data_IF_056652513436
#
_entry.id   IF_056652513436
#
_cell.length_a   1.000
_cell.length_b   1.000
_cell.length_c   1.000
_cell.angle_alpha   90.00
_cell.angle_beta   90.00
_cell.angle_gamma   90.00
#
_symmetry.space_group_name_H-M   'P 1'
#
loop_
_entity.id
_entity.type
_entity.pdbx_description
1 polymer ?
#
# COMPACT_ATOMS: atom_id res chain seq x y z
N UNK A 1 4.34 20.98 25.87
CA UNK A 1 5.61 21.74 25.16
C UNK A 1 5.40 21.47 23.73
N UNK A 2 4.84 22.41 23.13
CA UNK A 2 4.69 22.10 21.61
C UNK A 2 5.47 22.33 20.43
N UNK A 3 4.70 21.18 19.74
CA UNK A 3 5.38 21.26 18.13
C UNK A 3 4.16 20.58 16.85
N UNK A 4 3.78 21.88 17.20
CA UNK A 4 2.90 22.39 15.30
C UNK A 4 4.49 22.05 14.63
N UNK A 5 4.13 21.45 13.72
CA UNK A 5 4.98 21.38 12.38
C UNK A 5 4.35 21.98 11.16
N UNK A 6 4.38 23.19 10.85
CA UNK A 6 3.77 23.89 9.91
C UNK A 6 4.84 23.57 8.60
N UNK A 7 4.35 23.17 7.78
CA UNK A 7 4.83 23.04 6.21
C UNK A 7 4.96 24.47 5.75
N UNK A 8 5.90 25.09 5.68
CA UNK A 8 5.93 26.32 5.26
C UNK A 8 6.78 25.82 3.73
N UNK A 9 5.57 26.12 2.49
CA UNK A 9 5.89 25.92 0.95
C UNK A 9 7.14 27.07 0.73
N UNK A 10 8.51 27.29 0.73
CA UNK A 10 8.78 27.89 -0.50
C UNK A 10 9.89 26.97 -1.40
N UNK A 11 9.70 27.34 -2.39
CA UNK A 11 10.68 26.60 -3.46
C UNK A 11 11.86 27.12 -3.53
N UNK A 12 12.42 25.67 -3.88
CA UNK A 12 13.64 25.74 -4.20
C UNK A 12 14.25 24.47 -4.52
N UNK A 13 14.89 24.13 -5.98
CA UNK A 13 15.15 22.90 -6.25
C UNK A 13 16.18 22.19 -5.52
N UNK A 14 15.61 21.98 -4.24
CA UNK A 14 16.68 20.54 -3.96
C UNK A 14 15.64 19.63 -3.77
N UNK A 15 16.93 18.14 -4.69
CA UNK A 15 16.91 16.83 -4.47
C UNK A 15 17.07 16.72 -2.86
N UNK A 16 15.75 16.64 -2.09
CA UNK A 16 16.02 16.34 -0.41
C UNK A 16 16.32 15.21 -0.53
N UNK A 17 18.22 14.40 -0.22
CA UNK A 17 18.24 13.74 0.25
C UNK A 17 17.44 13.65 1.60
N UNK A 18 16.59 12.76 2.21
CA UNK A 18 15.85 12.18 2.82
C UNK A 18 14.29 12.36 2.80
N UNK A 19 13.51 12.52 1.68
CA UNK A 19 12.24 11.98 1.62
C UNK A 19 12.22 10.60 1.16
N UNK A 20 10.94 9.88 1.70
CA UNK A 20 11.10 8.52 1.60
C UNK A 20 10.30 8.47 -0.01
N UNK A 21 10.62 7.34 -0.85
CA UNK A 21 9.41 7.01 -1.77
C UNK A 21 8.17 7.65 -1.71
N UNK A 22 7.60 6.56 -0.54
CA UNK A 22 6.09 7.17 -0.46
C UNK A 22 5.73 8.78 -0.75
N UNK A 23 6.31 9.77 0.08
CA UNK A 23 6.41 10.97 0.10
C UNK A 23 6.61 11.53 -1.36
N UNK A 24 8.12 11.05 -2.23
CA UNK A 24 7.63 11.17 -3.20
C UNK A 24 6.84 11.29 -4.38
N UNK A 25 6.25 9.68 -4.50
CA UNK A 25 5.48 9.08 -5.13
C UNK A 25 3.77 10.04 -5.19
N UNK A 26 3.83 10.17 -3.93
CA UNK A 26 2.49 11.14 -3.39
C UNK A 26 2.68 12.43 -4.12
N UNK A 27 3.72 13.08 -4.07
CA UNK A 27 3.69 14.26 -4.70
C UNK A 27 3.89 14.51 -5.69
N UNK A 28 4.32 13.51 -6.42
CA UNK A 28 4.35 13.91 -8.12
C UNK A 28 3.28 13.29 -8.39
N UNK A 29 2.62 12.52 -7.59
CA UNK A 29 1.00 12.14 -8.01
C UNK A 29 0.13 13.36 -7.66
N UNK A 30 0.32 14.16 -6.40
CA UNK A 30 -0.52 15.22 -6.28
C UNK A 30 0.04 16.21 -7.33
N UNK A 31 1.40 16.73 -7.69
CA UNK A 31 1.79 17.36 -8.92
C UNK A 31 1.08 17.11 -10.40
N UNK A 32 0.93 16.20 -10.15
CA UNK A 32 0.61 15.45 -11.71
C UNK A 32 -1.06 15.67 -12.12
N UNK A 33 -1.97 15.65 -10.79
CA UNK A 33 -3.41 15.76 -11.30
C UNK A 33 -3.43 16.74 -10.59
N UNK A 34 -3.47 17.72 -9.92
CA UNK A 34 -3.96 18.80 -9.37
C UNK A 34 -2.84 19.68 -9.87
N UNK A 35 -3.35 20.49 -10.98
CA UNK A 35 -2.76 21.68 -11.83
C UNK A 35 -2.56 22.81 -10.81
N UNK A 36 -1.41 23.61 -10.30
CA UNK A 36 -1.01 24.25 -9.38
C UNK A 36 -1.64 25.05 -8.75
N UNK A 37 -2.93 24.97 -8.63
CA UNK A 37 -4.18 25.82 -8.15
C UNK A 37 -4.61 26.33 -7.06
N UNK A 38 -4.22 24.65 -6.11
CA UNK A 38 -4.91 25.14 -4.44
C UNK A 38 -4.17 24.80 -3.07
N UNK A 39 -2.98 25.14 -3.47
CA UNK A 39 -1.97 25.11 -2.29
C UNK A 39 -1.66 26.47 -1.27
N UNK A 40 -3.29 27.07 -1.45
CA UNK A 40 -3.60 28.40 -0.83
C UNK A 40 -4.40 28.49 0.39
N UNK A 41 -5.37 27.16 0.22
CA UNK A 41 -6.43 27.54 1.58
C UNK A 41 -6.05 26.41 2.67
N UNK A 42 -6.49 26.96 3.98
CA UNK A 42 -6.57 26.27 4.80
C UNK A 42 -7.66 25.28 4.89
N UNK A 43 -7.05 23.92 4.76
CA UNK A 43 -7.95 22.99 4.36
C UNK A 43 -8.15 22.24 5.40
N UNK A 44 -8.95 21.73 5.82
CA UNK A 44 -9.82 20.62 7.26
C UNK A 44 -8.72 18.99 6.72
N UNK A 45 -8.41 18.70 7.89
CA UNK A 45 -7.90 17.53 7.79
C UNK A 45 -8.97 15.93 7.20
N UNK A 46 -10.16 16.13 7.54
CA UNK A 46 -10.63 15.36 6.23
C UNK A 46 -10.88 15.87 4.75
N UNK A 47 -10.64 17.24 4.39
CA UNK A 47 -10.13 17.72 3.20
C UNK A 47 -8.89 17.43 2.24
N UNK A 48 -8.03 17.27 3.00
CA UNK A 48 -6.72 16.97 2.96
C UNK A 48 -6.34 15.33 3.02
N UNK A 49 -6.87 14.93 3.46
CA UNK A 49 -6.85 13.16 3.32
C UNK A 49 -8.21 12.40 2.47
N UNK A 50 -9.22 13.29 1.72
CA UNK A 50 -9.69 12.76 0.98
C UNK A 50 -9.14 13.22 -0.40
N UNK A 51 -8.88 13.96 -0.63
CA UNK A 51 -7.84 14.92 -1.78
C UNK A 51 -6.45 13.84 -2.66
N UNK A 52 -5.97 14.12 -0.96
CA UNK A 52 -5.13 12.63 -0.96
C UNK A 52 -5.80 11.08 -1.77
N UNK A 53 -6.55 10.73 -1.07
CA UNK A 53 -7.20 9.64 -1.71
C UNK A 53 -8.06 9.88 -3.37
N UNK A 54 -8.03 10.72 -3.75
CA UNK A 54 -8.84 10.98 -4.83
C UNK A 54 -7.71 10.99 -5.71
N UNK A 55 -6.63 12.01 -5.16
CA UNK A 55 -5.34 12.09 -5.83
C UNK A 55 -4.72 10.81 -6.68
N UNK A 56 -4.82 9.94 -6.29
CA UNK A 56 -4.31 8.64 -5.78
C UNK A 56 -4.82 7.37 -6.82
N UNK A 57 -6.44 7.90 -6.07
CA UNK A 57 -7.27 6.90 -7.37
C UNK A 57 -7.93 7.58 -8.86
N UNK A 58 -7.32 8.62 -9.10
CA UNK A 58 -7.43 9.39 -10.68
C UNK A 58 -6.25 8.17 -11.58
N UNK A 59 -5.45 7.68 -10.79
CA UNK A 59 -4.75 7.02 -11.60
C UNK A 59 -3.56 6.34 -10.62
N UNK A 60 -4.06 5.22 -10.20
CA UNK A 60 -3.14 4.59 -8.62
C UNK A 60 -1.97 3.75 -9.60
N UNK A 61 -1.85 3.44 -10.84
CA UNK A 61 -1.48 2.01 -11.36
C UNK A 61 0.24 3.68 -11.83
N UNK A 62 -0.02 4.71 -12.14
CA UNK A 62 1.36 5.29 -11.67
C UNK A 62 1.73 5.63 -10.90
N UNK A 63 0.92 6.10 -10.20
CA UNK A 63 1.39 5.97 -8.44
C UNK A 63 2.06 4.34 -7.98
N UNK A 64 1.76 3.46 -7.90
CA UNK A 64 2.42 2.19 -7.68
C UNK A 64 3.47 1.62 -8.83
N UNK A 65 3.69 2.33 -9.92
CA UNK A 65 4.90 2.12 -10.85
C UNK A 65 6.01 3.01 -10.25
N UNK A 66 5.79 4.29 -9.16
CA UNK A 66 6.84 5.04 -9.22
C UNK A 66 7.17 4.24 -7.78
N UNK A 67 6.77 3.33 -6.82
CA UNK A 67 7.18 2.95 -6.22
C UNK A 67 7.88 1.38 -6.91
N UNK A 68 7.78 0.65 -8.15
CA UNK A 68 8.20 -0.50 -8.42
C UNK A 68 9.82 0.39 -8.76
N UNK A 69 9.57 1.55 -9.26
CA UNK A 69 10.77 1.91 -10.04
C UNK A 69 12.17 2.23 -8.75
N UNK A 70 11.46 3.17 -7.58
CA UNK A 70 12.19 3.56 -6.71
C UNK A 70 12.68 3.13 -5.69
N UNK A 71 11.76 2.21 -5.17
CA UNK A 71 12.35 1.30 -4.02
C UNK A 71 13.37 0.34 -4.02
N UNK A 72 13.81 -0.31 -5.54
CA UNK A 72 15.21 -1.28 -5.25
C UNK A 72 16.98 0.00 -5.51
N UNK A 73 16.11 0.92 -5.50
CA UNK A 73 17.78 1.57 -5.36
C UNK A 73 17.22 3.26 -4.01
N UNK A 74 16.46 2.68 -3.13
CA UNK A 74 16.35 4.06 -2.19
C UNK A 74 17.38 3.12 -0.97
N UNK A 75 18.22 4.21 -0.31
CA UNK A 75 19.02 3.92 0.96
C UNK A 75 18.44 4.07 2.39
N UNK A 76 17.28 4.65 2.43
CA UNK A 76 16.10 4.99 3.31
C UNK A 76 16.15 3.26 4.27
N UNK A 77 15.85 3.69 5.57
CA UNK A 77 15.59 2.46 6.77
C UNK A 77 14.44 2.33 5.85
N UNK A 78 13.25 3.14 6.34
CA UNK A 78 11.87 3.03 5.77
C UNK A 78 11.85 2.37 4.34
N UNK A 79 12.36 2.65 3.49
CA UNK A 79 11.88 2.22 1.97
C UNK A 79 12.69 0.78 1.80
N UNK A 80 13.95 0.50 2.85
CA UNK A 80 14.16 -0.98 2.32
C UNK A 80 13.49 -1.82 3.04
N UNK A 81 12.39 -1.62 4.04
CA UNK A 81 11.68 -2.51 4.67
C UNK A 81 10.29 -2.60 3.68
N UNK A 82 9.81 -1.37 3.06
CA UNK A 82 9.06 -1.43 1.98
C UNK A 82 9.36 -2.24 0.92
N UNK A 83 10.58 -2.25 0.64
CA UNK A 83 11.07 -3.44 -0.65
C UNK A 83 10.70 -4.83 -0.12
N UNK A 84 10.89 -5.09 1.16
CA UNK A 84 10.48 -6.31 1.75
C UNK A 84 9.19 -6.76 1.50
N UNK A 85 7.94 -5.88 0.96
CA UNK A 85 6.50 -6.25 1.28
C UNK A 85 6.51 -5.80 0.16
N UNK A 86 6.83 -5.57 -0.61
CA UNK A 86 6.22 -4.41 -1.88
C UNK A 86 6.04 -5.83 -2.91
N UNK A 87 4.86 -5.65 -3.42
CA UNK A 87 4.26 -6.62 -4.29
C UNK A 87 3.55 -5.62 -5.56
N UNK A 88 3.80 -5.61 -6.76
CA UNK A 88 2.92 -4.66 -7.88
C UNK A 88 1.50 -4.71 -7.58
N UNK A 89 1.56 -6.22 -8.22
CA UNK A 89 0.51 -6.44 -8.25
C UNK A 89 -0.89 -6.31 -7.03
N UNK A 90 -0.45 -6.96 -5.63
CA UNK A 90 -0.89 -6.97 -4.79
C UNK A 90 -1.15 -5.42 -4.60
N UNK A 91 -0.33 -4.29 -4.44
CA UNK A 91 -0.73 -3.24 -4.34
C UNK A 91 -1.73 -2.47 -5.09
N UNK A 92 -1.75 -3.21 -6.66
CA UNK A 92 -2.90 -3.04 -7.84
C UNK A 92 -3.96 -3.26 -7.20
N UNK A 93 -4.50 -4.61 -6.46
CA UNK A 93 -5.95 -5.41 -6.35
C UNK A 93 -6.08 -4.42 -5.15
N UNK A 94 -5.32 -3.93 -4.25
CA UNK A 94 -5.37 -3.29 -2.80
C UNK A 94 -5.97 -1.87 -3.32
N UNK A 95 -5.31 -0.84 -4.11
CA UNK A 95 -5.65 0.26 -4.59
C UNK A 95 -7.33 0.40 -5.40
N UNK A 96 -7.21 -0.73 -6.17
CA UNK A 96 -8.27 -1.25 -7.15
C UNK A 96 -9.61 -1.15 -6.53
N UNK A 97 -9.23 -1.82 -4.97
CA UNK A 97 -10.79 -2.20 -4.68
C UNK A 97 -10.52 -0.90 -3.62
N UNK A 98 -9.93 -0.34 -2.76
CA UNK A 98 -9.94 1.21 -2.34
C UNK A 98 -10.82 2.11 -2.76
N UNK A 99 -10.30 2.54 -4.27
CA UNK A 99 -10.86 3.29 -5.08
C UNK A 99 -12.22 3.11 -5.22
N UNK A 100 -12.67 1.42 -5.68
CA UNK A 100 -13.76 1.29 -5.43
C UNK A 100 -14.98 1.78 -4.98
N UNK A 101 -14.24 1.88 -3.49
CA UNK A 101 -15.42 1.88 -2.48
C UNK A 101 -14.67 3.04 -1.62
N UNK A 102 -14.16 4.68 -2.05
CA UNK A 102 -13.55 5.60 -2.32
C UNK A 102 -15.20 6.36 -1.91
N UNK A 103 -16.01 6.06 -2.53
CA UNK A 103 -17.55 6.78 -2.22
C UNK A 103 -17.77 6.70 -0.74
N UNK A 104 -17.85 5.22 -0.34
CA UNK A 104 -18.51 4.71 0.92
C UNK A 104 -17.46 5.39 2.50
N UNK A 105 -16.44 5.75 1.74
CA UNK A 105 -15.29 6.20 2.69
C UNK A 105 -15.27 7.76 2.58
N UNK A 106 -16.09 8.45 1.75
CA UNK A 106 -15.83 10.23 1.51
C UNK A 106 -16.78 10.53 2.94
N UNK A 107 -18.13 9.41 2.92
CA UNK A 107 -18.74 9.63 4.05
C UNK A 107 -18.42 9.46 5.72
N UNK A 108 -17.44 8.83 5.64
CA UNK A 108 -16.90 8.22 6.41
C UNK A 108 -15.18 8.76 6.98
N UNK A 109 -15.11 9.77 5.99
CA UNK A 109 -13.28 10.28 6.70
C UNK A 109 -12.79 10.34 7.44
N UNK A 110 -13.82 11.15 8.20
CA UNK A 110 -13.38 11.36 9.99
C UNK A 110 -12.89 10.18 10.35
N UNK A 111 -13.11 9.14 10.67
CA UNK A 111 -12.31 7.70 10.89
C UNK A 111 -11.10 7.48 10.42
N UNK A 112 -10.94 7.73 9.78
CA UNK A 112 -9.59 7.39 9.18
C UNK A 112 -8.57 8.45 9.38
N UNK A 113 -8.78 9.76 10.01
CA UNK A 113 -7.79 10.33 10.72
C UNK A 113 -6.98 10.42 11.77
N UNK A 114 -5.65 11.21 12.32
CA UNK A 114 -4.68 10.27 12.79
C UNK A 114 -5.10 10.96 14.15
N UNK A 115 -5.31 9.67 14.61
CA UNK A 115 -6.19 9.29 16.44
C UNK A 115 -4.91 9.33 17.42
N UNK A 116 -4.45 9.18 18.75
CA UNK A 116 -3.72 8.75 19.39
C UNK A 116 -3.58 7.39 19.53
N UNK A 117 -4.94 6.94 19.10
CA UNK A 117 -4.45 4.97 18.88
C UNK A 117 -3.69 4.86 17.50
N UNK A 118 -4.22 5.40 16.58
CA UNK A 118 -3.84 5.52 15.71
C UNK A 118 -2.40 5.82 15.52
N UNK A 119 -1.78 6.77 16.20
CA UNK A 119 -0.28 7.06 16.04
C UNK A 119 0.28 5.91 16.78
N UNK A 120 -0.32 5.11 17.89
CA UNK A 120 0.11 4.02 18.71
C UNK A 120 0.24 3.06 18.10
N UNK A 121 -0.44 2.94 16.92
CA UNK A 121 0.06 2.14 15.63
C UNK A 121 1.23 1.64 15.10
N UNK A 122 1.63 3.42 14.37
CA UNK A 122 2.92 3.76 14.32
C UNK A 122 3.65 3.98 14.73
N UNK A 123 3.82 4.18 16.25
CA UNK A 123 4.65 3.73 17.01
C UNK A 123 5.60 2.59 17.04
N UNK A 124 4.47 1.51 17.26
CA UNK A 124 4.80 0.14 17.27
C UNK A 124 5.40 -0.65 15.91
N UNK A 125 4.99 0.03 14.97
CA UNK A 125 5.41 -0.38 13.27
C UNK A 125 6.42 0.44 13.47
N UNK A 126 6.89 1.21 13.55
CA UNK A 126 8.26 2.30 13.26
C UNK A 126 9.29 1.50 14.06
N UNK A 127 9.25 0.99 15.56
CA UNK A 127 10.07 0.08 16.33
C UNK A 127 10.41 -1.22 15.45
N UNK A 128 9.65 -1.84 15.12
CA UNK A 128 9.46 -3.19 14.27
C UNK A 128 10.15 -3.06 12.92
N UNK A 129 10.20 -1.79 12.29
CA UNK A 129 10.40 -1.39 11.12
C UNK A 129 12.10 -1.31 11.40
N UNK A 130 12.49 -0.64 12.64
CA UNK A 130 13.86 -0.60 12.80
C UNK A 130 14.51 -1.48 13.52
N UNK A 131 13.96 -3.10 13.88
CA UNK A 131 14.28 -3.78 14.15
C UNK A 131 14.76 -4.49 12.85
N UNK A 132 13.70 -4.44 11.96
CA UNK A 132 14.09 -5.67 10.35
C UNK A 132 15.13 -4.89 10.14
N UNK A 133 14.82 -3.79 9.97
CA UNK A 133 16.43 -2.99 8.93
C UNK A 133 17.71 -3.07 9.47
N UNK A 134 17.83 -3.27 10.89
CA UNK A 134 18.81 -3.65 11.47
C UNK A 134 19.53 -5.05 11.60
N UNK A 135 18.76 -5.68 11.48
CA UNK A 135 18.71 -7.77 11.15
C UNK A 135 19.46 -7.59 9.82
N UNK A 136 18.42 -6.60 8.83
CA UNK A 136 18.64 -6.53 7.21
C UNK A 136 20.50 -6.44 6.99
N UNK A 137 20.72 -5.31 8.13
CA UNK A 137 21.88 -4.42 7.72
C UNK A 137 23.17 -5.64 8.53
N UNK A 138 22.41 -6.25 9.46
CA UNK A 138 23.51 -7.42 9.71
C UNK A 138 23.90 -8.75 9.21
N UNK A 139 23.56 -8.53 8.36
CA UNK A 139 23.31 -9.91 7.29
C UNK A 139 22.89 -11.16 8.46
N UNK A 140 21.96 -11.26 8.87
CA UNK A 140 21.37 -12.17 9.95
C UNK A 140 20.64 -13.06 9.45
N UNK A 141 19.36 -12.68 8.78
CA UNK A 141 18.73 -13.60 7.77
C UNK A 141 18.97 -13.30 6.22
N UNK A 142 18.28 -14.53 6.09
CA UNK A 142 18.07 -14.29 4.57
C UNK A 142 17.24 -14.03 4.07
N UNK A 143 16.48 -13.39 2.79
CA UNK A 143 15.46 -13.06 1.92
C UNK A 143 14.30 -13.09 2.98
N UNK A 144 14.01 -14.53 3.12
CA UNK A 144 12.63 -15.09 3.61
C UNK A 144 12.74 -14.80 4.63
N UNK A 145 13.51 -15.09 5.43
CA UNK A 145 13.62 -14.14 6.20
C UNK A 145 13.10 -12.99 7.11
N UNK A 146 13.92 -12.20 6.56
CA UNK A 146 13.37 -10.66 6.39
C UNK A 146 11.91 -10.48 5.97
N UNK A 147 11.50 -10.84 4.95
CA UNK A 147 10.14 -10.70 4.44
C UNK A 147 9.17 -11.48 5.57
N UNK A 148 9.41 -12.42 6.15
CA UNK A 148 8.61 -13.35 7.28
C UNK A 148 8.30 -11.98 8.15
N UNK A 149 9.68 -11.73 8.64
CA UNK A 149 9.44 -10.72 9.51
C UNK A 149 8.28 -9.22 9.35
N UNK A 150 8.73 -8.80 8.03
CA UNK A 150 8.44 -7.76 7.59
C UNK A 150 6.88 -7.88 7.18
N UNK A 151 6.24 -8.94 6.88
CA UNK A 151 4.97 -9.76 6.96
C UNK A 151 4.49 -8.98 8.37
N UNK A 152 5.03 -10.24 9.07
CA UNK A 152 4.60 -10.04 10.91
C UNK A 152 4.41 -8.61 11.18
N UNK A 153 5.84 -7.67 11.10
CA UNK A 153 5.64 -6.72 11.90
C UNK A 153 4.06 -5.53 10.84
N UNK A 154 4.03 -5.87 9.44
CA UNK A 154 3.03 -4.93 8.83
C UNK A 154 1.69 -5.48 9.17
N UNK A 155 1.64 -6.83 9.69
CA UNK A 155 0.55 -7.24 9.63
C UNK A 155 -0.30 -6.90 11.46
N UNK A 156 0.64 -6.97 12.72
CA UNK A 156 0.14 -6.14 13.60
C UNK A 156 0.23 -4.93 13.34
N UNK A 157 0.82 -3.81 12.70
CA UNK A 157 -0.01 -2.23 12.06
C UNK A 157 -1.40 -2.47 11.70
N UNK A 158 -1.56 -3.15 10.42
CA UNK A 158 -2.64 -2.99 10.07
C UNK A 158 -4.13 -3.86 11.34
N UNK A 159 -3.91 -4.47 11.49
CA UNK A 159 -5.03 -5.48 12.74
C UNK A 159 -5.38 -4.21 13.76
N UNK A 160 -3.83 -3.81 14.18
CA UNK A 160 -3.98 -2.21 15.43
C UNK A 160 -4.79 -1.29 14.51
N UNK A 161 -5.38 -0.75 13.15
CA UNK A 161 -5.27 0.63 12.68
C UNK A 161 -6.95 0.09 12.14
N UNK A 162 -6.82 -1.62 11.61
CA UNK A 162 -8.32 -1.80 11.66
C UNK A 162 -9.17 -2.02 12.64
N UNK A 163 -8.70 -2.14 13.95
CA UNK A 163 -9.28 -2.40 15.08
C UNK A 163 -10.16 -0.55 15.64
N UNK A 164 -9.58 0.34 15.61
CA UNK A 164 -9.06 1.60 15.82
C UNK A 164 -10.05 1.97 14.60
N UNK A 165 -10.16 2.16 13.79
CA UNK A 165 -11.38 2.30 12.32
C UNK A 165 -12.83 1.90 12.32
N UNK A 166 -12.58 0.42 12.45
CA UNK A 166 -14.00 -0.42 13.19
C UNK A 166 -14.66 0.09 14.39
N UNK A 167 -14.02 0.58 14.85
CA UNK A 167 -15.00 1.08 16.27
C UNK A 167 -15.09 2.34 16.09
N UNK A 168 -14.38 3.11 14.95
CA UNK A 168 -15.38 4.36 14.71
C UNK A 168 -16.39 4.27 13.75
N UNK A 169 -16.29 3.44 12.93
CA UNK A 169 -17.38 2.98 11.56
C UNK A 169 -17.11 1.26 11.52
N UNK A 170 -17.91 0.22 11.39
CA UNK A 170 -18.00 -0.82 10.84
C UNK A 170 -17.22 -0.87 9.87
N UNK A 171 -18.02 -0.01 8.63
CA UNK A 171 -18.04 -0.68 7.44
C UNK A 171 -16.40 0.51 6.61
N UNK A 172 -15.90 1.18 7.84
CA UNK A 172 -15.06 2.05 7.23
C UNK A 172 -13.27 0.76 7.56
N UNK A 173 -13.92 0.23 8.71
CA UNK A 173 -12.80 -1.06 9.28
C UNK A 173 -12.66 -2.28 8.42
N UNK A 174 -14.34 -2.23 7.82
CA UNK A 174 -14.17 -3.57 6.91
C UNK A 174 -13.39 -3.28 5.16
N UNK A 175 -13.47 -1.73 5.01
CA UNK A 175 -13.11 -1.19 3.89
C UNK A 175 -11.09 -1.56 3.89
N UNK A 176 -10.52 -0.77 4.90
CA UNK A 176 -9.43 -0.35 5.17
C UNK A 176 -9.01 -1.96 5.74
N UNK A 177 -9.59 -3.12 6.24
CA UNK A 177 -9.10 -4.20 6.26
C UNK A 177 -8.93 -4.62 5.33
N UNK A 178 -9.57 -4.88 3.96
CA UNK A 178 -9.73 -5.33 3.06
C UNK A 178 -8.77 -4.55 2.23
N UNK A 179 -8.27 -3.67 1.89
CA UNK A 179 -7.18 -3.24 1.55
C UNK A 179 -5.64 -3.39 1.83
N UNK A 180 -5.56 -3.42 3.33
CA UNK A 180 -4.36 -3.62 3.81
C UNK A 180 -4.11 -4.96 3.67
N UNK A 181 -5.16 -5.82 3.71
CA UNK A 181 -4.63 -7.32 3.73
C UNK A 181 -4.52 -7.72 2.22
N UNK A 182 -5.10 -6.91 1.40
CA UNK A 182 -4.83 -6.90 0.02
C UNK A 182 -3.66 -6.41 -0.62
N UNK A 183 -3.03 -6.02 0.04
CA UNK A 183 -1.76 -5.04 -0.44
C UNK A 183 -0.75 -5.44 0.06
N UNK A 184 -0.55 -7.01 0.48
CA UNK A 184 0.66 -7.66 1.17
C UNK A 184 0.94 -8.48 0.26
N UNK A 185 2.25 -9.08 -0.06
CA UNK A 185 2.40 -10.11 -0.73
C UNK A 185 2.03 -11.40 -0.85
N UNK A 186 1.12 -12.24 -1.98
CA UNK A 186 0.68 -13.72 -1.48
C UNK A 186 0.98 -14.30 -0.66
N UNK A 187 2.85 -14.57 -0.75
CA UNK A 187 3.50 -15.29 0.55
C UNK A 187 3.00 -14.90 1.53
N UNK A 188 2.88 -13.70 2.17
CA UNK A 188 2.64 -13.44 3.55
C UNK A 188 1.03 -13.48 3.89
N UNK A 189 0.04 -13.14 2.47
CA UNK A 189 -1.46 -13.78 3.19
C UNK A 189 -1.44 -14.98 3.17
N UNK A 190 -0.74 -15.92 2.32
CA UNK A 190 -1.24 -17.30 2.60
C UNK A 190 -0.80 -18.13 4.05
N UNK A 191 1.06 -17.99 4.38
CA UNK A 191 1.15 -18.31 5.42
C UNK A 191 0.57 -17.96 6.38
N UNK A 192 -0.27 -16.43 6.70
CA UNK A 192 -0.96 -15.62 7.82
C UNK A 192 -2.22 -15.77 8.08
N UNK A 193 -2.94 -16.74 7.08
CA UNK A 193 -4.19 -17.08 6.72
C UNK A 193 -5.09 -15.78 6.74
N UNK A 194 -4.88 -14.76 6.37
CA UNK A 194 -5.36 -13.62 6.51
C UNK A 194 -6.44 -13.43 4.84
N UNK A 195 -7.67 -12.93 5.37
CA UNK A 195 -8.55 -12.52 4.11
C UNK A 195 -9.13 -11.34 3.69
N UNK A 196 -8.93 -11.01 2.66
CA UNK A 196 -9.43 -9.78 1.91
C UNK A 196 -9.99 -10.12 1.02
N UNK A 197 -11.79 -9.10 0.64
CA UNK A 197 -12.36 -9.18 -0.15
C UNK A 197 -12.03 -8.35 -1.20
N UNK A 198 -10.91 -7.80 -1.56
CA UNK A 198 -10.64 -7.12 -2.57
C UNK A 198 -9.11 -8.33 -3.71
N UNK A 199 -9.37 -9.02 -3.10
CA UNK A 199 -8.39 -10.27 -3.28
C UNK A 199 -9.21 -11.26 -4.12
N UNK A 200 -10.80 -11.56 -3.84
CA UNK A 200 -11.55 -12.12 -4.36
C UNK A 200 -12.34 -11.49 -5.95
N UNK A 201 -12.63 -10.17 -5.74
CA UNK A 201 -12.94 -9.20 -6.42
C UNK A 201 -12.27 -9.01 -7.30
N UNK A 202 -10.80 -9.19 -7.71
CA UNK A 202 -10.03 -8.64 -8.53
C UNK A 202 -8.49 -9.23 -8.52
N UNK A 203 -8.44 -10.39 -7.87
CA UNK A 203 -7.29 -11.21 -7.88
C UNK A 203 -7.55 -12.43 -9.31
N UNK A 204 -8.60 -12.88 -9.74
CA UNK A 204 -8.96 -14.26 -10.10
C UNK A 204 -8.49 -14.01 -11.54
N UNK A 205 -7.65 -12.88 -11.78
CA UNK A 205 -7.31 -12.94 -13.18
C UNK A 205 -6.34 -14.12 -13.69
N UNK A 206 -5.83 -14.61 -12.47
CA UNK A 206 -4.40 -15.95 -13.07
C UNK A 206 -5.21 -17.41 -13.15
N UNK A 207 -6.29 -17.60 -12.51
CA UNK A 207 -6.83 -19.10 -12.62
C UNK A 207 -6.83 -18.98 -13.90
N UNK A 208 -8.09 -18.33 -14.62
CA UNK A 208 -8.55 -18.10 -15.74
C UNK A 208 -6.92 -18.76 -16.82
N UNK A 209 -6.03 -18.26 -17.36
CA UNK A 209 -4.93 -18.74 -17.95
C UNK A 209 -4.18 -20.18 -17.87
N UNK A 210 -4.12 -20.55 -16.61
CA UNK A 210 -3.60 -22.22 -16.38
C UNK A 210 -4.58 -22.94 -16.54
N UNK A 211 -6.22 -23.04 -16.61
CA UNK A 211 -6.93 -23.52 -17.23
C UNK A 211 -7.12 -23.86 -18.36
N UNK A 212 -6.75 -22.83 -19.64
CA UNK A 212 -7.35 -22.81 -21.03
C UNK A 212 -6.06 -23.09 -21.57
N UNK A 213 -4.99 -23.35 -21.07
CA UNK A 213 -3.83 -23.94 -21.94
C UNK A 213 -3.89 -25.36 -21.75
N UNK A 214 -4.22 -25.96 -20.28
CA UNK A 214 -4.42 -27.41 -20.05
C UNK A 214 -5.41 -28.26 -20.91
N UNK A 215 -6.63 -27.29 -21.22
CA UNK A 215 -7.57 -27.62 -22.73
C UNK A 215 -7.30 -27.67 -23.81
N UNK A 216 -5.92 -27.04 -24.22
CA UNK A 216 -6.10 -26.75 -25.63
C UNK A 216 -4.74 -28.24 -25.85
N UNK A 217 -4.14 -29.02 -25.32
CA UNK A 217 -2.85 -29.57 -25.81
C UNK A 217 -3.58 -31.15 -26.14
N UNK A 218 -4.68 -31.95 -25.77
CA UNK A 218 -5.26 -32.85 -26.30
C UNK A 218 -5.51 -32.48 -27.78
N UNK A 219 -5.74 -31.28 -28.79
CA UNK A 219 -6.69 -31.38 -29.52
C UNK A 219 -5.76 -31.71 -30.62
N UNK A 220 -3.80 -31.17 -30.38
CA UNK A 220 -3.28 -30.84 -31.90
C UNK A 220 -2.58 -32.30 -31.58
N UNK A 221 -2.48 -33.42 -30.67
CA UNK A 221 -2.09 -34.80 -30.69
C UNK A 221 -2.69 -35.54 -31.29
N UNK A 222 -4.17 -35.49 -31.64
CA UNK A 222 -5.07 -36.16 -31.89
C UNK A 222 -5.14 -36.19 -33.85
N UNK A 223 -4.28 -35.05 -33.73
CA UNK A 223 -4.66 -35.01 -35.53
C UNK A 223 -3.31 -35.24 -36.55
N UNK A 224 -2.18 -35.26 -35.80
CA UNK A 224 -1.12 -36.03 -36.09
C UNK A 224 -0.94 -37.32 -36.68
N UNK A 225 -2.17 -38.37 -36.04
CA UNK A 225 -2.37 -39.56 -36.86
C UNK A 225 -3.13 -40.16 -38.03
N UNK A 226 -3.50 -39.02 -38.45
CA UNK A 226 -4.43 -39.14 -39.28
C UNK A 226 -4.00 -38.60 -41.36
N UNK A 227 -2.74 -38.17 -40.96
CA UNK A 227 -2.06 -38.05 -42.49
C UNK A 227 -0.83 -39.11 -41.99
#
# INVERSE_FOLDING_TARGET
MYRLLFITVVGLFYQVEGQSVAQQCLTEQIRNNVGTRQLGLQQSPETTTLNAFRSICSNFDNYIRCFETRLPGSIDSTDRFLSLMFDYRAMWIAYRGLCSDLPILQNRIRCLLSTPEVRRCYDNFNQGVSQVVNIQGQGRLDEYGLRNMACNVSLQRYQCETQVYSFCDAQAGEIMQSFFYAGVPPTCRDNSGIYSRYIHLYGAGETARISTMLFLIPIVLGLSKLL
#
